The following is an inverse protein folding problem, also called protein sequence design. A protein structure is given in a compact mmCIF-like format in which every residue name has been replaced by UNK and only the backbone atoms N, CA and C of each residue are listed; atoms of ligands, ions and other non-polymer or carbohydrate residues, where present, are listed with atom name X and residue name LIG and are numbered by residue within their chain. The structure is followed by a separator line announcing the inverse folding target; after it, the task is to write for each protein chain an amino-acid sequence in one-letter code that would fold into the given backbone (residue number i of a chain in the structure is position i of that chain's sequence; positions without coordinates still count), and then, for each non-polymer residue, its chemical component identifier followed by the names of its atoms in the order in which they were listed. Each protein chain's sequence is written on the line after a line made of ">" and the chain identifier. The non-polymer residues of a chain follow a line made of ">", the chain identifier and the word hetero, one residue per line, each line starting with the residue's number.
data_IF_836855300429
#
_entry.id   IF_836855300429
#
_cell.length_a   1.000
_cell.length_b   1.000
_cell.length_c   1.000
_cell.angle_alpha   90.00
_cell.angle_beta   90.00
_cell.angle_gamma   90.00
#
_symmetry.space_group_name_H-M   'P 1'
#
loop_
_entity.id
_entity.type
_entity.pdbx_description
1 polymer ?
#
# COMPACT_ATOMS: atom_id res chain seq x y z
N UNK A 1 -24.36 15.48 -2.63
CA UNK A 1 -24.60 14.16 -1.68
C UNK A 1 -24.23 14.23 -0.83
N UNK A 2 -25.23 13.67 0.38
CA UNK A 2 -24.77 13.79 2.03
C UNK A 2 -23.81 12.51 2.34
N UNK A 3 -22.50 12.71 3.00
CA UNK A 3 -22.28 11.57 3.39
C UNK A 3 -23.14 10.33 3.95
N UNK A 4 -23.45 9.25 3.43
CA UNK A 4 -24.21 8.01 4.09
C UNK A 4 -23.28 6.96 4.88
N UNK A 5 -23.91 6.63 6.01
CA UNK A 5 -22.77 5.54 6.58
C UNK A 5 -23.77 4.74 6.45
N UNK A 6 -23.19 3.56 5.99
CA UNK A 6 -23.99 2.13 6.62
C UNK A 6 -23.23 1.10 7.19
N UNK A 7 -23.21 0.22 8.52
CA UNK A 7 -22.75 -0.28 9.16
C UNK A 7 -22.47 -1.54 8.45
N UNK A 8 -21.11 -2.13 8.45
CA UNK A 8 -20.53 -3.28 7.51
C UNK A 8 -21.55 -4.31 8.96
N UNK A 9 -21.24 -5.68 8.41
CA UNK A 9 -20.71 -7.19 8.94
C UNK A 9 -20.04 -6.85 10.31
N UNK A 10 -20.96 -6.82 11.48
CA UNK A 10 -20.39 -7.02 13.51
C UNK A 10 -19.76 -8.51 12.97
N UNK A 11 -18.76 -8.64 13.51
CA UNK A 11 -17.78 -9.63 14.21
C UNK A 11 -18.10 -9.35 15.67
N UNK A 12 -18.45 -10.90 16.52
CA UNK A 12 -18.15 -10.73 17.89
C UNK A 12 -17.64 -12.08 18.08
N UNK A 13 -16.85 -12.48 18.86
CA UNK A 13 -16.38 -13.24 19.55
C UNK A 13 -15.42 -13.37 20.92
N UNK A 14 -15.68 -14.13 21.94
CA UNK A 14 -15.01 -14.59 23.08
C UNK A 14 -13.81 -15.08 23.32
N UNK A 15 -13.68 -15.52 21.79
CA UNK A 15 -11.76 -15.64 21.96
C UNK A 15 -11.18 -14.98 21.70
N UNK A 16 -10.08 -14.81 22.66
CA UNK A 16 -8.97 -13.09 22.43
C UNK A 16 -7.87 -13.52 21.29
N UNK A 17 -7.64 -12.18 20.31
CA UNK A 17 -6.97 -12.32 19.34
C UNK A 17 -5.53 -12.18 20.24
N UNK A 18 -4.44 -13.53 19.45
CA UNK A 18 -3.41 -12.80 20.03
C UNK A 18 -2.72 -11.80 18.38
N UNK A 19 -3.11 -11.97 17.20
CA UNK A 19 -3.15 -11.11 16.37
C UNK A 19 -3.60 -10.89 15.14
N UNK A 20 -3.38 -10.33 14.24
CA UNK A 20 -4.62 -9.76 13.06
C UNK A 20 -3.52 -9.19 11.80
N UNK A 21 -3.69 -10.03 10.97
CA UNK A 21 -3.61 -9.14 9.65
C UNK A 21 -4.59 -9.05 8.64
N UNK A 22 -4.66 -7.92 8.00
CA UNK A 22 -5.50 -7.80 6.55
C UNK A 22 -4.51 -8.82 5.12
N UNK A 23 -5.65 -9.24 4.27
CA UNK A 23 -4.67 -9.75 3.28
C UNK A 23 -4.85 -8.50 1.78
N UNK A 24 -4.00 -8.90 1.24
CA UNK A 24 -4.22 -7.88 0.00
C UNK A 24 -5.68 -7.61 -0.73
N UNK A 25 -5.90 -6.92 -1.24
CA UNK A 25 -7.09 -6.77 -2.21
C UNK A 25 -7.53 -7.85 -3.44
N UNK A 26 -6.51 -8.29 -3.89
CA UNK A 26 -6.09 -9.28 -4.81
C UNK A 26 -6.91 -10.72 -4.07
N UNK A 27 -6.84 -10.65 -2.92
CA UNK A 27 -7.45 -11.98 -2.36
C UNK A 27 -8.71 -11.88 -1.55
N UNK A 28 -8.76 -11.12 -2.22
CA UNK A 28 -10.92 -10.93 -1.58
C UNK A 28 -11.22 -11.30 -2.78
N UNK A 29 -12.50 -11.85 -1.94
CA UNK A 29 -13.67 -12.70 -2.86
C UNK A 29 -14.65 -11.19 -3.46
N UNK A 30 -14.78 -10.52 -4.24
CA UNK A 30 -14.77 -9.25 -4.61
C UNK A 30 -16.62 -9.90 -5.46
N UNK A 31 -16.88 -11.35 -5.93
CA UNK A 31 -18.44 -11.11 -6.49
C UNK A 31 -18.87 -11.43 -5.26
N UNK A 32 -18.52 -11.37 -4.15
CA UNK A 32 -19.00 -11.40 -2.39
C UNK A 32 -19.08 -10.33 -2.26
N UNK A 33 -18.79 -9.12 -2.49
CA UNK A 33 -18.93 -7.86 -2.34
C UNK A 33 -17.94 -7.69 -0.93
N UNK A 34 -16.98 -8.93 -0.75
CA UNK A 34 -15.67 -8.74 0.25
C UNK A 34 -14.83 -7.97 0.28
N UNK A 35 -14.77 -6.73 1.03
CA UNK A 35 -13.72 -5.59 0.49
C UNK A 35 -12.88 -5.51 1.65
N UNK A 36 -12.41 -6.37 2.46
CA UNK A 36 -11.69 -7.12 3.40
C UNK A 36 -11.68 -8.35 4.37
N UNK A 37 -10.77 -8.64 4.20
CA UNK A 37 -10.25 -10.17 5.18
C UNK A 37 -9.39 -9.76 6.05
N UNK A 38 -9.72 -9.87 7.23
CA UNK A 38 -8.80 -9.71 8.40
C UNK A 38 -8.55 -11.61 8.87
N UNK A 39 -7.51 -11.97 9.07
CA UNK A 39 -6.66 -13.00 10.04
C UNK A 39 -6.89 -12.96 11.06
N UNK A 40 -7.60 -13.61 12.12
CA UNK A 40 -7.70 -13.05 13.49
C UNK A 40 -6.81 -14.61 13.81
N UNK A 41 -5.75 -14.38 14.37
CA UNK A 41 -4.87 -15.50 15.16
C UNK A 41 -5.49 -15.37 16.68
N UNK A 42 -5.73 -16.78 17.05
CA UNK A 42 -5.89 -17.23 18.05
C UNK A 42 -5.30 -18.40 18.63
N UNK A 43 -5.30 -19.00 20.01
CA UNK A 43 -4.30 -19.91 20.56
C UNK A 43 -4.24 -20.69 19.96
N UNK A 44 -5.12 -21.83 18.64
CA UNK A 44 -5.22 -23.04 18.62
C UNK A 44 -6.09 -22.07 17.02
N UNK A 45 -6.15 -21.41 16.30
CA UNK A 45 -6.19 -20.99 14.76
C UNK A 45 -6.31 -19.96 14.41
N UNK A 46 -6.15 -19.99 12.99
CA UNK A 46 -6.02 -18.48 12.34
C UNK A 46 -7.86 -18.65 11.50
N UNK A 47 -8.39 -17.64 12.50
CA UNK A 47 -9.49 -17.47 11.93
C UNK A 47 -10.25 -16.09 10.58
N UNK A 48 -10.61 -16.23 9.67
CA UNK A 48 -10.79 -15.49 8.34
C UNK A 48 -11.83 -14.92 8.79
N UNK A 49 -11.78 -13.57 8.93
CA UNK A 49 -12.84 -12.50 9.22
C UNK A 49 -13.50 -11.90 7.71
N UNK A 50 -14.66 -11.97 6.84
CA UNK A 50 -14.95 -11.19 6.02
C UNK A 50 -15.81 -9.92 6.47
N UNK A 51 -15.22 -8.80 5.68
CA UNK A 51 -15.86 -7.87 5.82
C UNK A 51 -16.79 -7.68 4.49
N UNK A 52 -18.09 -7.57 4.43
CA UNK A 52 -19.21 -7.92 3.47
C UNK A 52 -19.81 -6.51 2.87
N UNK A 53 -19.71 -5.88 1.87
CA UNK A 53 -20.40 -4.60 1.48
C UNK A 53 -21.87 -5.00 1.27
N UNK A 54 -23.17 -4.82 1.97
CA UNK A 54 -24.37 -5.33 1.58
C UNK A 54 -24.85 -4.85 0.19
N UNK A 55 -24.90 -5.85 -0.82
CA UNK A 55 -25.18 -5.59 -2.12
C UNK A 55 -26.54 -6.70 -2.82
N UNK A 56 -27.69 -5.89 -3.79
CA UNK A 56 -28.62 -7.08 -4.38
C UNK A 56 -28.00 -7.62 -5.54
N UNK A 57 -27.35 -7.55 -5.67
CA UNK A 57 -26.41 -7.92 -7.35
C UNK A 57 -25.41 -9.41 -6.99
N UNK A 58 -25.25 -10.27 -7.61
CA UNK A 58 -24.36 -10.86 -7.98
C UNK A 58 -23.41 -10.50 -8.86
N UNK A 59 -23.16 -9.62 -9.19
CA UNK A 59 -22.76 -8.91 -10.55
C UNK A 59 -21.27 -8.20 -9.68
N UNK A 60 -20.24 -8.55 -10.21
CA UNK A 60 -18.98 -7.38 -9.79
C UNK A 60 -19.19 -5.97 -9.53
N UNK A 61 -19.21 -5.30 -8.84
CA UNK A 61 -19.10 -4.38 -8.12
C UNK A 61 -17.96 -2.87 -8.30
N UNK A 62 -18.11 -2.13 -9.46
CA UNK A 62 -16.80 -1.51 -10.30
C UNK A 62 -16.67 -0.65 -9.12
N UNK A 63 -17.61 -0.01 -8.53
CA UNK A 63 -17.98 1.28 -7.68
C UNK A 63 -17.30 0.89 -6.19
N UNK A 64 -16.87 -0.05 -5.42
CA UNK A 64 -16.65 -0.73 -4.47
C UNK A 64 -14.67 -1.18 -4.51
N UNK A 65 -14.72 -1.92 -5.94
CA UNK A 65 -13.61 -2.45 -6.44
C UNK A 65 -13.04 -1.79 -7.43
N UNK A 66 -12.45 -0.52 -7.09
CA UNK A 66 -11.74 0.90 -7.96
C UNK A 66 -10.51 -0.12 -8.41
N UNK A 67 -9.60 0.40 -9.78
CA UNK A 67 -8.22 -0.66 -9.59
C UNK A 67 -7.31 -0.63 -8.61
N UNK A 68 -6.64 -1.48 -8.67
CA UNK A 68 -6.03 -1.48 -7.41
C UNK A 68 -4.12 -1.97 -7.50
N UNK A 69 -3.24 -1.45 -6.56
CA UNK A 69 -2.33 -2.17 -6.62
C UNK A 69 -1.75 -3.85 -7.68
N UNK A 70 -0.98 -3.44 -8.59
CA UNK A 70 -1.22 -5.08 -9.51
C UNK A 70 -0.24 -6.03 -9.01
N UNK A 71 0.45 -5.70 -7.66
CA UNK A 71 1.77 -6.78 -7.55
C UNK A 71 3.03 -6.49 -7.70
N UNK A 72 3.25 -4.91 -8.67
CA UNK A 72 4.28 -5.17 -9.34
C UNK A 72 4.85 -3.88 -9.05
N UNK A 73 6.73 -3.97 -8.57
CA UNK A 73 6.84 -2.62 -7.87
C UNK A 73 6.67 -1.49 -9.10
N UNK A 74 6.76 0.19 -9.02
CA UNK A 74 6.68 0.70 -9.38
C UNK A 74 7.95 1.09 -10.14
N UNK A 75 8.95 1.39 -9.88
CA UNK A 75 10.49 1.88 -9.95
C UNK A 75 11.60 0.38 -9.32
N UNK A 76 12.47 0.90 -9.63
CA UNK A 76 13.57 -0.09 -8.89
C UNK A 76 14.08 0.47 -7.65
N UNK A 77 14.67 0.09 -6.80
CA UNK A 77 15.10 1.16 -5.70
C UNK A 77 16.19 2.15 -5.81
N UNK A 78 17.31 1.66 -7.23
CA UNK A 78 18.32 2.52 -7.53
C UNK A 78 17.66 3.83 -8.13
N UNK A 79 16.64 3.57 -8.96
CA UNK A 79 15.90 4.86 -9.65
C UNK A 79 14.98 5.34 -8.37
N UNK A 80 14.54 4.54 -7.59
CA UNK A 80 13.95 5.82 -6.08
C UNK A 80 15.03 6.17 -5.19
N UNK A 81 15.88 5.66 -5.64
CA UNK A 81 17.02 6.92 -4.77
C UNK A 81 17.82 7.91 -5.66
N UNK A 82 18.12 7.64 -6.27
CA UNK A 82 18.05 8.87 -7.33
C UNK A 82 16.61 9.90 -7.81
N UNK A 83 16.22 9.39 -6.77
CA UNK A 83 14.80 10.39 -7.04
C UNK A 83 13.50 10.46 -7.49
N UNK A 84 13.59 9.31 -8.30
CA UNK A 84 12.61 8.87 -9.29
C UNK A 84 11.19 8.34 -8.41
N UNK A 85 9.94 8.77 -8.31
CA UNK A 85 8.79 8.80 -7.84
C UNK A 85 7.70 8.45 -9.01
N UNK A 86 7.59 6.76 -9.30
CA UNK A 86 6.56 6.68 -10.16
C UNK A 86 5.26 5.88 -9.21
N UNK A 87 4.03 5.98 -9.94
CA UNK A 87 3.08 6.30 -9.58
C UNK A 87 2.59 4.86 -9.63
N UNK A 88 1.99 4.30 -8.64
CA UNK A 88 2.43 2.35 -8.38
C UNK A 88 1.19 1.94 -9.70
N UNK A 89 1.49 0.21 -10.15
CA UNK A 89 1.07 0.16 -11.05
C UNK A 89 -0.39 -0.33 -11.11
N UNK A 90 -1.40 -0.46 -11.63
CA UNK A 90 -2.68 -0.68 -10.89
C UNK A 90 -3.58 -1.87 -11.61
N UNK A 91 -4.36 -2.94 -11.40
CA UNK A 91 -4.98 -3.97 -12.03
C UNK A 91 -6.32 -3.69 -11.77
N UNK A 92 -7.38 -4.21 -12.74
CA UNK A 92 -9.07 -4.14 -12.47
C UNK A 92 -9.11 -5.73 -11.60
N UNK A 93 -9.60 -5.92 -10.60
CA UNK A 93 -10.77 -6.80 -9.70
C UNK A 93 -11.53 -7.36 -10.81
N UNK A 94 -12.08 -7.28 -11.18
CA UNK A 94 -13.01 -7.80 -12.61
C UNK A 94 -12.71 -9.01 -12.79
N UNK A 95 -13.86 -10.40 -12.72
CA UNK A 95 -13.26 -11.65 -13.06
C UNK A 95 -13.46 -11.69 -14.25
N UNK A 96 -13.75 -10.88 -14.98
CA UNK A 96 -13.83 -10.81 -17.00
C UNK A 96 -12.62 -9.93 -17.58
N UNK A 97 -12.02 -8.99 -16.82
CA UNK A 97 -10.84 -8.20 -16.90
C UNK A 97 -9.86 -9.46 -17.63
N UNK A 98 -8.73 -8.81 -18.37
CA UNK A 98 -7.58 -9.74 -19.06
C UNK A 98 -6.45 -9.92 -18.00
N UNK A 99 -6.84 -9.12 -16.65
CA UNK A 99 -5.40 -9.48 -15.88
C UNK A 99 -4.59 -8.36 -16.55
N UNK A 100 -4.54 -7.72 -17.07
CA UNK A 100 -4.12 -6.26 -17.82
C UNK A 100 -3.50 -5.29 -16.72
N UNK A 101 -2.13 -5.36 -16.53
CA UNK A 101 -1.56 -4.05 -15.71
C UNK A 101 -1.98 -3.06 -16.38
N UNK A 102 -2.33 -1.89 -15.52
CA UNK A 102 -3.09 -0.47 -15.79
C UNK A 102 -1.64 0.24 -15.43
N UNK A 103 -0.48 0.48 -16.34
CA UNK A 103 0.14 1.49 -15.90
C UNK A 103 -0.42 2.52 -15.34
N UNK A 104 -0.08 3.03 -14.43
CA UNK A 104 -0.51 4.56 -14.00
C UNK A 104 0.15 5.62 -14.96
N UNK A 105 -0.60 6.28 -15.47
CA UNK A 105 -0.09 7.91 -16.03
C UNK A 105 0.78 8.52 -14.38
N UNK A 106 2.22 9.37 -14.93
CA UNK A 106 3.03 9.98 -14.01
C UNK A 106 1.96 10.71 -13.40
N UNK A 107 1.65 10.68 -11.96
CA UNK A 107 1.28 12.06 -11.67
C UNK A 107 2.16 13.10 -11.71
N UNK A 108 1.49 14.37 -12.05
CA UNK A 108 1.61 15.62 -12.21
C UNK A 108 1.86 16.25 -10.77
N UNK A 109 1.36 16.04 -9.79
CA UNK A 109 1.54 16.21 -8.16
C UNK A 109 2.97 15.64 -7.67
N UNK A 110 4.34 15.93 -8.42
CA UNK A 110 5.09 15.38 -7.37
C UNK A 110 5.15 15.91 -6.04
N UNK A 111 5.74 14.87 -5.33
CA UNK A 111 5.89 14.72 -3.99
C UNK A 111 7.48 15.92 -4.21
N UNK A 112 7.45 16.41 -2.96
CA UNK A 112 8.68 17.09 -2.36
C UNK A 112 10.01 16.84 -2.89
N UNK A 113 10.40 17.45 -3.77
CA UNK A 113 11.74 16.40 -4.31
C UNK A 113 12.82 15.90 -2.95
N UNK A 114 12.79 14.61 -3.02
CA UNK A 114 14.05 13.92 -2.09
C UNK A 114 15.25 14.30 -2.88
N UNK A 115 16.07 14.62 -1.56
CA UNK A 115 17.26 15.00 -2.04
C UNK A 115 17.89 13.38 -3.44
N UNK A 116 18.82 13.69 -4.23
CA UNK A 116 19.04 12.77 -4.90
C UNK A 116 20.43 11.92 -4.42
N UNK A 117 20.92 10.56 -4.32
CA UNK A 117 21.92 10.31 -3.94
C UNK A 117 23.02 10.63 -3.84
N UNK A 118 23.44 11.52 -5.39
CA UNK A 118 24.58 12.28 -5.33
C UNK A 118 23.98 13.92 -5.15
N UNK A 119 23.30 14.31 -4.59
CA UNK A 119 22.97 15.58 -3.96
C UNK A 119 23.07 15.10 -2.86
N UNK A 120 22.60 14.18 -2.00
CA UNK A 120 22.68 13.96 -0.10
C UNK A 120 24.10 13.29 -0.31
N UNK A 121 25.41 12.78 -1.18
CA UNK A 121 26.86 12.42 -1.14
C UNK A 121 27.17 13.56 -1.03
N UNK A 122 27.37 14.60 -1.81
CA UNK A 122 27.91 15.96 -1.99
C UNK A 122 27.84 16.87 -0.48
N UNK A 123 26.41 17.00 -0.52
CA UNK A 123 26.25 17.36 1.11
C UNK A 123 26.87 16.68 2.21
N UNK A 124 26.68 15.59 2.32
CA UNK A 124 27.45 15.13 3.21
C UNK A 124 29.43 15.31 3.55
N UNK A 125 29.45 15.26 2.18
CA UNK A 125 31.03 15.63 2.27
C UNK A 125 31.14 17.02 2.36
N UNK A 126 30.47 17.95 2.00
CA UNK A 126 30.34 19.19 2.64
C UNK A 126 30.40 19.37 3.85
N UNK A 127 29.30 18.40 4.55
CA UNK A 127 29.66 18.87 6.07
C UNK A 127 30.48 18.08 6.56
N UNK A 128 31.21 16.87 6.37
CA UNK A 128 32.63 16.56 6.68
C UNK A 128 33.58 17.59 6.46
N UNK A 129 33.74 18.22 5.49
CA UNK A 129 34.71 19.35 5.35
C UNK A 129 34.54 20.37 6.40
N UNK A 130 33.43 21.12 6.27
CA UNK A 130 32.86 21.97 7.81
C UNK A 130 33.08 21.49 9.55
N UNK A 131 33.35 20.41 9.57
CA UNK A 131 33.18 19.45 10.74
C UNK A 131 35.01 19.43 10.94
N UNK A 132 36.06 18.98 10.16
CA UNK A 132 37.25 18.91 10.13
C UNK A 132 38.05 20.42 10.14
N UNK A 133 37.04 21.54 9.14
CA UNK A 133 38.09 22.93 9.65
C UNK A 133 36.90 23.23 11.05
N UNK A 134 35.57 22.56 11.78
CA UNK A 134 35.77 23.48 12.96
C UNK A 134 36.41 22.42 14.17
N UNK A 135 37.88 21.63 13.99
CA UNK A 135 38.39 20.96 14.81
C UNK A 135 37.78 19.66 15.11
N UNK A 136 35.86 19.42 14.88
CA UNK A 136 35.65 17.96 15.14
C UNK A 136 35.94 16.52 14.95
N UNK A 137 36.80 15.82 15.49
CA UNK A 137 37.06 14.59 14.98
C UNK A 137 35.93 13.76 14.79
N UNK A 138 35.22 12.81 13.34
CA UNK A 138 34.43 12.00 13.42
C UNK A 138 35.13 10.94 13.87
N UNK A 139 35.21 9.63 14.79
CA UNK A 139 35.25 8.67 14.56
C UNK A 139 35.10 8.26 14.28
N UNK A 140 35.46 6.70 13.74
CA UNK A 140 35.48 6.12 12.75
C UNK A 140 34.36 4.88 13.04
N UNK A 141 33.78 4.74 11.86
CA UNK A 141 32.11 3.88 12.03
C UNK A 141 32.69 2.23 12.81
#
# INVERSE_FOLDING_TARGET
>A
ENPFLFKLSEYSSTTPAKGMAFIPKRGCNVMKCETARGLKLTSNAVEPLSFIVPRKSDAFQEDIFPPTFAGVPACTSDEWLDGIDKVPAKVSLDPNSDGSVIEAAASEEAAAPMMTRSAALAYIDKLKEAMTAAGVEIPPP
#
